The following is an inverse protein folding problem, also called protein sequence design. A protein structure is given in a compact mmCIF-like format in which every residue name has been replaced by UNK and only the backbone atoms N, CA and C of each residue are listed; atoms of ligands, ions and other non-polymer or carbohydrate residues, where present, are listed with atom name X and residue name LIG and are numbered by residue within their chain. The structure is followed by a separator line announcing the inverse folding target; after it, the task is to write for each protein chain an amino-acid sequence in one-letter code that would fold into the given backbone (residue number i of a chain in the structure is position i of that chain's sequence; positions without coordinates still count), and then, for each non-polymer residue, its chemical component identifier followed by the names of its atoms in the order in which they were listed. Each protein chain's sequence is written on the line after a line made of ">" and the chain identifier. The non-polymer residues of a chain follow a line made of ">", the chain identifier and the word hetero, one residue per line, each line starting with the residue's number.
data_IF_548991371633
#
_entry.id   IF_548991371633
#
_cell.length_a   1.000
_cell.length_b   1.000
_cell.length_c   1.000
_cell.angle_alpha   90.00
_cell.angle_beta   90.00
_cell.angle_gamma   90.00
#
_symmetry.space_group_name_H-M   'P 1'
#
loop_
_entity.id
_entity.type
_entity.pdbx_description
1 polymer ?
#
# COMPACT_ATOMS: atom_id res chain seq x y z
N UNK A 1 -25.37 70.84 -37.56
CA UNK A 1 -24.43 70.55 -37.09
C UNK A 1 -24.22 69.19 -36.57
N UNK A 2 -24.90 67.90 -36.90
CA UNK A 2 -24.61 67.02 -35.44
C UNK A 2 -23.27 66.31 -35.44
N UNK A 3 -22.32 66.73 -34.18
CA UNK A 3 -21.07 65.84 -33.37
C UNK A 3 -21.59 64.36 -33.59
N UNK A 4 -20.95 63.13 -34.32
CA UNK A 4 -20.69 62.12 -33.47
C UNK A 4 -19.94 61.93 -33.10
N UNK A 5 -20.23 61.59 -31.34
CA UNK A 5 -18.91 61.33 -30.79
C UNK A 5 -18.36 59.93 -30.93
N UNK A 6 -17.76 59.45 -31.39
CA UNK A 6 -16.83 58.16 -31.24
C UNK A 6 -16.85 57.34 -30.07
N UNK A 7 -17.85 56.51 -29.76
CA UNK A 7 -17.27 55.79 -28.39
C UNK A 7 -16.17 54.94 -28.67
N UNK A 8 -15.51 55.03 -27.48
CA UNK A 8 -14.53 54.89 -26.93
C UNK A 8 -14.52 53.13 -27.04
N UNK A 9 -13.93 52.21 -27.79
CA UNK A 9 -13.89 50.90 -27.70
C UNK A 9 -13.33 50.77 -25.93
N UNK A 10 -14.19 50.26 -25.30
CA UNK A 10 -13.74 50.23 -23.84
C UNK A 10 -12.34 48.86 -24.17
N UNK A 11 -11.51 48.81 -24.15
CA UNK A 11 -10.57 47.51 -23.61
C UNK A 11 -10.94 46.90 -22.58
N UNK A 12 -11.03 45.71 -22.93
CA UNK A 12 -11.54 44.69 -22.10
C UNK A 12 -10.23 44.14 -21.03
N UNK A 13 -10.67 44.37 -19.65
CA UNK A 13 -9.36 44.18 -18.91
C UNK A 13 -8.47 42.82 -19.19
N UNK A 14 -7.20 42.98 -19.45
CA UNK A 14 -6.59 41.92 -19.53
C UNK A 14 -6.28 40.94 -18.28
N UNK A 15 -7.02 39.70 -18.70
CA UNK A 15 -7.20 38.52 -17.59
C UNK A 15 -5.78 38.55 -17.37
N UNK A 16 -5.44 38.48 -15.79
CA UNK A 16 -4.18 38.12 -15.37
C UNK A 16 -4.23 36.41 -15.11
N UNK A 17 -3.45 35.86 -16.07
CA UNK A 17 -2.96 34.63 -16.21
C UNK A 17 -2.04 34.47 -15.24
N UNK A 18 -1.25 35.45 -14.33
CA UNK A 18 -0.18 35.12 -13.70
C UNK A 18 -0.19 34.27 -12.96
N UNK A 19 -1.85 33.68 -11.81
CA UNK A 19 -2.04 33.04 -11.54
C UNK A 19 -2.48 31.63 -11.45
N UNK A 20 -2.37 31.11 -12.29
CA UNK A 20 -2.43 29.89 -13.21
C UNK A 20 -1.70 28.90 -13.00
N UNK A 21 -0.08 29.24 -13.65
CA UNK A 21 0.93 28.47 -13.06
C UNK A 21 0.89 28.36 -11.76
N UNK A 22 0.52 28.58 -10.95
CA UNK A 22 0.73 28.60 -8.98
C UNK A 22 -0.73 27.88 -8.65
N UNK A 23 -1.79 27.71 -9.78
CA UNK A 23 -2.61 27.01 -8.95
C UNK A 23 -1.94 25.39 -9.63
N UNK A 24 -1.63 25.26 -11.05
CA UNK A 24 -1.60 24.12 -11.54
C UNK A 24 -0.38 23.43 -10.50
N UNK A 25 0.42 24.53 -10.05
CA UNK A 25 2.28 24.12 -9.26
C UNK A 25 1.83 23.45 -8.19
N UNK A 26 0.83 24.45 -7.15
CA UNK A 26 -0.12 23.90 -5.97
C UNK A 26 -1.15 22.65 -6.23
N UNK A 27 -1.45 22.56 -6.89
CA UNK A 27 -2.44 21.36 -7.25
C UNK A 27 -1.37 19.68 -8.14
N UNK A 28 -0.36 19.96 -8.36
CA UNK A 28 0.67 18.62 -8.52
C UNK A 28 1.24 18.71 -7.16
N UNK A 29 1.74 19.81 -6.57
CA UNK A 29 2.54 19.74 -5.23
C UNK A 29 1.64 18.99 -4.42
N UNK A 30 0.23 18.92 -4.15
CA UNK A 30 -0.60 18.38 -3.61
C UNK A 30 -1.12 16.69 -3.51
N UNK A 31 -1.05 16.64 -4.99
CA UNK A 31 -1.02 15.51 -5.47
C UNK A 31 -0.13 14.96 -5.40
N UNK A 32 1.43 15.07 -5.47
CA UNK A 32 2.53 14.40 -4.86
C UNK A 32 2.70 14.21 -3.66
N UNK A 33 2.24 14.87 -2.61
CA UNK A 33 2.25 14.95 -1.04
C UNK A 33 1.20 14.00 -0.84
N UNK A 34 0.37 14.04 -1.47
CA UNK A 34 -1.17 13.14 -1.26
C UNK A 34 -0.49 11.62 -1.76
N UNK A 35 0.24 11.20 -2.83
CA UNK A 35 0.41 10.26 -3.43
C UNK A 35 1.84 9.50 -2.93
N UNK A 36 2.50 10.42 -2.09
CA UNK A 36 3.49 10.07 -1.31
C UNK A 36 3.22 9.17 0.41
N UNK A 37 2.21 9.68 0.56
CA UNK A 37 1.61 9.64 2.26
C UNK A 37 1.09 8.80 2.51
N UNK A 38 0.79 7.71 1.10
CA UNK A 38 -0.30 6.62 0.53
C UNK A 38 1.28 5.71 1.88
N UNK A 39 1.05 5.48 3.14
CA UNK A 39 1.45 4.10 3.88
C UNK A 39 0.81 3.30 3.54
N UNK A 40 1.14 2.08 3.89
CA UNK A 40 -0.01 0.80 3.78
C UNK A 40 -0.19 0.42 5.67
N UNK A 41 -1.59 0.56 5.75
CA UNK A 41 -2.21 0.89 7.28
C UNK A 41 -1.84 -0.17 7.43
N UNK A 42 -1.23 -0.26 8.65
CA UNK A 42 -0.93 -1.59 9.05
C UNK A 42 -1.64 -1.88 10.32
N UNK A 43 -2.92 -2.88 9.77
CA UNK A 43 -4.17 -3.21 10.89
C UNK A 43 -3.32 -3.73 11.68
N UNK A 44 -2.27 -5.10 11.81
CA UNK A 44 -1.99 -5.54 12.86
C UNK A 44 -0.57 -4.90 13.66
N UNK A 45 -0.69 -5.31 14.90
CA UNK A 45 0.43 -5.08 15.13
C UNK A 45 1.79 -6.20 15.28
N UNK A 46 2.59 -5.41 14.95
CA UNK A 46 3.78 -6.06 14.04
C UNK A 46 5.22 -5.18 14.93
N UNK A 47 5.41 -5.94 15.78
CA UNK A 47 6.64 -6.04 16.75
C UNK A 47 7.55 -7.34 16.02
N UNK A 48 8.24 -6.93 15.04
CA UNK A 48 9.38 -8.34 14.69
C UNK A 48 10.70 -8.71 15.69
N UNK A 49 10.62 -9.88 15.65
CA UNK A 49 11.84 -10.39 16.43
C UNK A 49 13.47 -10.10 15.61
N UNK A 50 14.70 -10.04 16.32
CA UNK A 50 15.42 -9.47 15.84
C UNK A 50 16.14 -10.62 15.03
N UNK A 51 16.50 -10.60 14.15
CA UNK A 51 17.94 -11.29 13.27
C UNK A 51 18.99 -10.68 12.60
N UNK A 52 20.01 -11.83 12.53
CA UNK A 52 21.42 -11.69 12.17
C UNK A 52 21.96 -11.69 10.98
N UNK A 53 21.15 -11.63 10.05
CA UNK A 53 21.27 -11.57 8.60
C UNK A 53 20.03 -11.15 7.82
N UNK A 54 20.15 -10.01 7.26
CA UNK A 54 19.25 -9.51 6.04
C UNK A 54 19.58 -9.49 4.81
N UNK A 55 18.94 -9.75 4.22
CA UNK A 55 18.93 -9.95 2.64
C UNK A 55 17.67 -8.57 2.27
N UNK A 56 18.51 -7.68 0.94
CA UNK A 56 17.35 -7.11 0.59
C UNK A 56 16.56 -7.77 -0.55
N UNK A 57 15.69 -7.07 0.03
CA UNK A 57 14.32 -7.18 -0.98
C UNK A 57 13.87 -6.47 -1.81
N UNK A 58 13.75 -7.90 -2.63
CA UNK A 58 12.93 -6.83 -4.37
C UNK A 58 11.79 -6.10 -4.48
N UNK A 59 11.29 -5.27 -3.76
CA UNK A 59 9.90 -4.42 -4.04
C UNK A 59 9.42 -5.07 -4.93
N UNK A 60 9.62 -4.62 -6.41
CA UNK A 60 8.91 -5.18 -7.30
C UNK A 60 7.69 -6.02 -7.33
N UNK A 61 8.54 -7.37 -6.71
CA UNK A 61 7.77 -8.33 -6.67
C UNK A 61 7.85 -9.30 -5.56
N UNK A 62 7.49 -8.68 -4.58
CA UNK A 62 6.82 -8.85 -3.06
C UNK A 62 5.87 -8.55 -2.75
N UNK A 63 5.25 -9.93 -2.48
CA UNK A 63 3.76 -9.46 -1.33
C UNK A 63 4.28 -9.75 -0.41
N UNK A 64 3.71 -8.47 0.20
CA UNK A 64 4.01 -8.75 1.47
C UNK A 64 2.50 -9.30 2.27
N UNK A 65 2.80 -10.17 3.56
CA UNK A 65 1.79 -10.96 4.63
C UNK A 65 2.06 -10.27 5.78
N UNK A 66 1.14 -9.62 6.61
CA UNK A 66 1.43 -9.69 8.16
C UNK A 66 0.56 -10.26 8.99
N UNK A 67 1.34 -10.86 9.53
CA UNK A 67 0.77 -11.69 10.34
C UNK A 67 1.00 -11.37 12.51
N UNK A 68 0.03 -11.27 12.96
CA UNK A 68 -0.04 -10.42 14.31
C UNK A 68 -1.49 -10.22 14.74
N UNK A 69 -1.43 -9.87 15.89
CA UNK A 69 -2.90 -9.52 16.69
C UNK A 69 -3.34 -8.06 16.17
N UNK A 70 -4.72 -7.93 15.71
CA UNK A 70 -5.12 -6.56 15.37
C UNK A 70 -4.63 -5.61 16.21
N UNK A 71 -4.61 -4.21 15.85
CA UNK A 71 -3.71 -3.21 16.45
C UNK A 71 -5.39 -2.83 17.42
N UNK A 72 -5.16 -2.03 18.50
CA UNK A 72 -6.28 -2.04 19.54
C UNK A 72 -7.44 -1.01 18.91
N UNK A 73 -7.37 -0.16 18.18
CA UNK A 73 -8.39 0.10 17.42
C UNK A 73 -9.26 -1.06 16.45
N UNK A 74 -8.88 -2.00 16.07
CA UNK A 74 -9.73 -3.04 15.65
C UNK A 74 -9.80 -3.96 15.70
N UNK A 75 -9.29 -4.33 16.97
CA UNK A 75 -10.18 -5.61 17.71
C UNK A 75 -11.26 -5.60 18.15
N UNK A 76 -11.69 -4.64 18.53
CA UNK A 76 -13.46 -4.66 18.52
C UNK A 76 -14.37 -5.29 17.43
N UNK A 77 -13.76 -4.71 15.91
CA UNK A 77 -13.88 -5.17 14.90
C UNK A 77 -13.98 -6.60 14.53
N UNK A 78 -12.33 -7.19 14.67
CA UNK A 78 -11.77 -8.43 14.09
C UNK A 78 -11.34 -9.55 15.43
N UNK A 79 -11.79 -9.44 16.41
CA UNK A 79 -11.19 -9.77 17.50
C UNK A 79 -10.05 -9.81 17.90
N UNK A 80 -9.54 -10.22 19.33
CA UNK A 80 -7.70 -10.45 19.22
C UNK A 80 -6.96 -11.34 19.22
N UNK A 81 -7.43 -12.12 18.39
CA UNK A 81 -7.32 -13.78 17.76
C UNK A 81 -5.51 -12.70 16.68
N UNK A 82 -4.60 -14.07 16.32
CA UNK A 82 -3.94 -13.30 15.39
C UNK A 82 -4.93 -13.42 14.04
N UNK A 83 -4.62 -12.52 13.56
CA UNK A 83 -5.18 -12.47 11.63
C UNK A 83 -3.69 -12.17 10.87
N UNK A 84 -4.19 -12.20 9.61
CA UNK A 84 -3.37 -11.98 8.34
C UNK A 84 -3.81 -10.73 7.70
N UNK A 85 -2.87 -10.02 7.23
CA UNK A 85 -3.17 -8.66 6.41
C UNK A 85 -1.96 -9.25 5.48
N UNK A 86 -2.81 -8.91 4.11
CA UNK A 86 -2.55 -8.89 2.74
C UNK A 86 -2.66 -7.55 2.32
N UNK A 87 -1.57 -6.51 1.72
CA UNK A 87 -1.93 -5.40 1.53
C UNK A 87 -2.80 -4.05 2.50
N UNK A 88 -3.81 -4.30 2.09
CA UNK A 88 -4.94 -3.29 3.52
C UNK A 88 -6.21 -3.90 3.88
N UNK A 89 -6.19 -5.42 3.67
CA UNK A 89 -7.22 -6.03 3.64
C UNK A 89 -7.13 -7.08 4.99
N UNK A 90 -7.62 -7.79 6.01
CA UNK A 90 -7.73 -8.40 7.02
C UNK A 90 -8.12 -9.80 5.66
N UNK A 91 -7.68 -11.00 5.96
CA UNK A 91 -7.61 -11.82 5.61
C UNK A 91 -7.69 -13.36 6.45
N UNK A 92 -9.04 -14.41 6.79
CA UNK A 92 -8.67 -15.56 7.39
C UNK A 92 -7.52 -16.85 6.49
N UNK A 93 -7.35 -17.66 7.15
CA UNK A 93 -6.44 -18.95 6.29
C UNK A 93 -7.32 -19.39 5.33
N UNK A 94 -8.68 -19.36 5.45
CA UNK A 94 -9.89 -20.50 4.64
C UNK A 94 -9.89 -18.97 3.07
N UNK A 95 -9.92 -17.98 3.63
CA UNK A 95 -9.58 -16.83 2.37
C UNK A 95 -8.17 -16.30 1.70
N UNK A 96 -7.13 -17.13 2.65
CA UNK A 96 -5.75 -16.82 2.03
C UNK A 96 -5.03 -16.89 0.45
N UNK A 97 -5.50 -17.76 -0.14
CA UNK A 97 -5.24 -18.73 -1.09
C UNK A 97 -5.74 -17.35 -2.40
N UNK A 98 -7.08 -17.15 -2.41
CA UNK A 98 -7.70 -16.56 -3.09
C UNK A 98 -6.97 -14.87 -3.19
N UNK A 99 -6.65 -14.74 -1.65
CA UNK A 99 -5.95 -13.06 -1.66
C UNK A 99 -4.92 -13.03 -2.06
N UNK A 100 -3.84 -14.53 -2.33
CA UNK A 100 -2.55 -14.63 -2.59
C UNK A 100 -2.72 -14.14 -4.13
N UNK A 101 -3.55 -14.77 -4.99
CA UNK A 101 -3.57 -15.14 -6.03
C UNK A 101 -3.64 -13.40 -6.60
N UNK A 102 -5.20 -12.81 -6.02
CA UNK A 102 -5.44 -11.29 -6.51
C UNK A 102 -3.63 -10.51 -6.34
N UNK A 103 -3.22 -10.35 -5.15
CA UNK A 103 -2.12 -10.09 -5.12
C UNK A 103 -0.71 -10.55 -6.11
N UNK A 104 -0.97 -11.57 -6.45
CA UNK A 104 -0.32 -12.20 -7.57
C UNK A 104 -0.23 -11.34 -8.79
N UNK A 105 -1.43 -11.18 -8.76
CA UNK A 105 -1.87 -10.75 -10.85
C UNK A 105 -2.24 -9.34 -10.23
N UNK A 106 -1.77 -8.43 -9.41
CA UNK A 106 -1.55 -7.03 -9.26
C UNK A 106 0.35 -6.45 -9.83
N UNK A 107 1.02 -7.71 -9.62
CA UNK A 107 2.34 -8.21 -9.77
C UNK A 107 2.62 -7.80 -11.91
N UNK A 108 3.23 -7.00 -12.29
CA UNK A 108 3.58 -7.59 -13.93
C UNK A 108 3.75 -8.87 -14.23
N UNK A 109 2.78 -9.24 -15.13
CA UNK A 109 3.32 -10.37 -15.98
C UNK A 109 4.31 -11.43 -15.67
N UNK A 110 5.74 -10.55 -16.33
CA UNK A 110 6.99 -11.30 -15.97
C UNK A 110 7.36 -11.96 -14.36
N UNK A 111 6.73 -11.07 -13.66
CA UNK A 111 7.24 -11.31 -11.87
C UNK A 111 6.38 -12.16 -11.57
N UNK A 112 5.16 -12.65 -12.05
CA UNK A 112 4.60 -13.63 -11.69
C UNK A 112 4.73 -14.98 -11.12
N UNK A 113 5.66 -15.20 -12.07
CA UNK A 113 6.70 -16.41 -11.68
C UNK A 113 7.19 -16.39 -10.68
N UNK A 114 7.99 -15.38 -10.30
CA UNK A 114 9.12 -15.12 -9.87
C UNK A 114 8.56 -14.38 -8.38
N UNK A 115 7.33 -14.17 -7.98
CA UNK A 115 7.02 -14.19 -6.69
C UNK A 115 7.97 -14.20 -5.53
N UNK A 116 8.10 -13.45 -4.77
CA UNK A 116 8.36 -13.27 -3.35
C UNK A 116 7.48 -13.14 -2.75
N UNK A 117 7.67 -13.87 -1.34
CA UNK A 117 6.43 -13.86 -0.46
C UNK A 117 7.22 -13.22 1.14
N UNK A 118 7.20 -11.46 1.14
CA UNK A 118 7.71 -11.57 2.62
C UNK A 118 7.04 -11.26 3.95
N UNK A 119 6.90 -12.54 4.51
CA UNK A 119 6.28 -12.38 5.61
C UNK A 119 6.82 -11.59 7.04
N UNK A 120 5.65 -10.70 7.43
CA UNK A 120 6.66 -9.96 8.57
C UNK A 120 5.49 -10.71 9.62
N UNK A 121 5.93 -11.71 10.31
CA UNK A 121 5.17 -11.85 11.71
C UNK A 121 5.75 -11.02 13.29
N UNK A 122 4.08 -10.89 13.83
CA UNK A 122 4.58 -10.69 15.21
C UNK A 122 5.78 -11.70 16.47
N UNK A 123 6.04 -11.56 17.46
CA UNK A 123 6.79 -12.36 18.22
C UNK A 123 5.49 -12.77 19.00
N UNK A 124 4.56 -12.38 19.03
CA UNK A 124 3.20 -13.40 20.09
C UNK A 124 2.58 -13.89 18.96
N UNK A 125 3.33 -13.89 17.92
CA UNK A 125 1.51 -14.74 16.65
C UNK A 125 2.04 -15.88 17.14
N UNK A 126 0.66 -17.02 16.98
CA UNK A 126 0.69 -18.55 16.91
C UNK A 126 1.65 -18.83 15.79
N UNK A 127 3.00 -20.00 16.52
CA UNK A 127 3.52 -20.83 15.56
C UNK A 127 2.37 -21.51 14.85
N UNK A 128 1.21 -22.17 14.97
CA UNK A 128 -0.12 -22.67 14.03
C UNK A 128 0.31 -21.84 12.97
N UNK A 129 -0.43 -20.61 13.06
CA UNK A 129 -0.73 -19.59 12.15
C UNK A 129 0.16 -19.84 11.02
N UNK A 130 0.93 -19.62 11.28
CA UNK A 130 2.48 -19.48 10.78
C UNK A 130 2.77 -20.69 9.69
N UNK A 131 2.56 -21.91 10.49
CA UNK A 131 2.52 -22.80 9.55
C UNK A 131 1.39 -22.75 8.76
N UNK A 132 0.46 -23.09 9.03
CA UNK A 132 -0.61 -22.75 8.24
C UNK A 132 -0.19 -22.24 7.10
N UNK A 133 0.07 -20.54 6.94
CA UNK A 133 0.52 -19.91 6.29
C UNK A 133 1.17 -20.36 5.47
N UNK A 134 2.54 -20.97 5.76
CA UNK A 134 3.29 -21.70 4.56
C UNK A 134 2.79 -22.67 4.35
N UNK A 135 1.68 -23.82 4.53
CA UNK A 135 1.23 -24.55 3.65
C UNK A 135 1.04 -24.34 2.22
N UNK A 136 -0.42 -22.85 2.82
CA UNK A 136 -1.03 -22.04 1.61
C UNK A 136 -0.47 -21.91 0.47
N UNK A 137 0.97 -21.15 0.80
CA UNK A 137 2.42 -20.64 0.11
C UNK A 137 2.72 -21.95 -0.49
N UNK A 138 3.26 -23.13 -0.10
CA UNK A 138 3.09 -24.35 -0.69
C UNK A 138 2.56 -25.16 -1.79
N UNK A 139 0.98 -25.00 -1.75
CA UNK A 139 0.07 -25.08 -2.87
C UNK A 139 0.11 -24.21 -3.74
N UNK A 140 0.28 -22.91 -3.80
CA UNK A 140 0.26 -21.82 -4.54
C UNK A 140 1.49 -21.79 -5.18
N UNK A 141 2.86 -23.10 -4.84
CA UNK A 141 3.59 -22.63 -5.48
C UNK A 141 4.45 -21.58 -5.42
N UNK A 142 4.05 -20.63 -4.61
CA UNK A 142 5.04 -19.37 -3.94
C UNK A 142 6.43 -20.07 -3.06
N UNK A 143 7.07 -20.20 -3.41
CA UNK A 143 8.18 -21.29 -2.57
C UNK A 143 8.84 -20.46 -2.17
N UNK A 144 9.53 -18.88 -2.55
CA UNK A 144 10.31 -18.04 -2.34
C UNK A 144 10.05 -17.65 -1.27
N UNK A 145 10.17 -18.00 0.39
CA UNK A 145 9.88 -16.99 1.57
C UNK A 145 10.62 -16.35 1.87
N UNK A 146 10.80 -15.18 2.50
CA UNK A 146 11.48 -14.21 3.15
C UNK A 146 10.86 -13.95 4.49
N UNK A 147 11.69 -13.62 5.70
CA UNK A 147 11.16 -13.59 6.97
C UNK A 147 11.26 -12.01 7.40
N UNK A 148 10.77 -10.79 7.71
CA UNK A 148 11.33 -9.68 7.39
C UNK A 148 11.18 -9.52 9.30
N UNK A 149 12.00 -9.12 9.73
CA UNK A 149 12.84 -8.91 11.20
C UNK A 149 13.27 -7.74 11.36
N UNK A 150 13.16 -7.06 12.71
CA UNK A 150 13.82 -5.96 13.06
C UNK A 150 15.30 -6.22 13.29
N UNK A 151 15.65 -5.17 12.77
CA UNK A 151 17.21 -4.94 12.98
C UNK A 151 17.63 -4.48 15.01
#
# INVERSE_FOLDING_TARGET
>A
MSKFTKKKSGELPAVNTASLPDIVFMLLFFFMVVTVLRNNNLLVINQMPKADQVEKLQKDRSVYIFAGKPSARYQDKYGKEGKIQIGDKYTDITNLKSALEEARRKLRPELQERVMVALKVDKETNTGLVSDIKQELRELNMLKLIYITAQ
#
